data_IF_013519942794
#
_entry.id   IF_013519942794
#
_cell.length_a   1.000
_cell.length_b   1.000
_cell.length_c   1.000
_cell.angle_alpha   90.00
_cell.angle_beta   90.00
_cell.angle_gamma   90.00
#
_symmetry.space_group_name_H-M   'P 1'
#
loop_
_entity.id
_entity.type
_entity.pdbx_description
1 polymer ?
#
# COMPACT_ATOMS: atom_id res chain seq x y z
N UNK A 1 13.15 -10.00 -28.35
CA UNK A 1 11.69 -9.96 -28.48
C UNK A 1 11.38 -10.20 -27.08
N UNK A 2 11.56 -9.57 -26.50
CA UNK A 2 11.18 -9.43 -24.62
C UNK A 2 9.57 -9.94 -24.70
N UNK A 3 9.88 -11.18 -24.34
CA UNK A 3 8.79 -11.88 -24.03
C UNK A 3 8.31 -11.49 -22.24
N UNK A 4 9.13 -10.66 -21.63
CA UNK A 4 8.29 -10.39 -20.65
C UNK A 4 6.76 -9.90 -20.19
N UNK A 5 6.52 -10.85 -19.81
CA UNK A 5 5.19 -11.12 -19.23
C UNK A 5 5.16 -9.76 -18.41
N UNK A 6 4.56 -8.87 -18.29
CA UNK A 6 3.98 -7.87 -17.21
C UNK A 6 3.70 -8.67 -16.73
N UNK A 7 5.01 -8.07 -15.23
CA UNK A 7 4.74 -8.39 -14.26
C UNK A 7 3.40 -7.79 -13.51
N UNK A 8 2.30 -8.26 -12.87
CA UNK A 8 1.26 -7.90 -11.87
C UNK A 8 1.91 -7.56 -10.66
N UNK A 9 1.13 -6.25 -10.27
CA UNK A 9 2.21 -5.03 -9.11
C UNK A 9 1.42 -4.48 -8.97
N UNK A 10 1.40 -4.30 -7.15
CA UNK A 10 0.55 -3.39 -6.64
C UNK A 10 1.57 -2.36 -6.26
N UNK A 11 0.92 -1.17 -6.46
CA UNK A 11 2.22 0.40 -5.93
C UNK A 11 1.32 0.42 -4.64
N UNK A 12 2.31 0.60 -3.35
CA UNK A 12 2.06 1.14 -2.87
C UNK A 12 2.53 2.62 -2.42
N UNK A 13 2.10 3.97 -2.09
CA UNK A 13 2.15 5.27 -2.48
C UNK A 13 2.46 5.69 -0.55
N UNK A 14 3.44 6.12 -0.40
CA UNK A 14 3.44 6.59 0.72
C UNK A 14 3.45 8.29 1.30
N UNK A 15 2.29 8.51 2.31
CA UNK A 15 2.05 9.97 2.50
C UNK A 15 2.86 9.87 3.90
N UNK A 16 3.47 9.22 4.78
CA UNK A 16 4.49 9.52 5.87
C UNK A 16 3.86 8.33 6.55
N UNK A 17 3.26 7.50 6.64
CA UNK A 17 3.15 6.14 7.69
C UNK A 17 4.08 5.49 8.27
N UNK A 18 4.05 5.09 9.12
CA UNK A 18 4.68 4.60 10.06
C UNK A 18 4.99 2.43 9.56
N UNK A 19 3.57 2.23 8.50
CA UNK A 19 3.50 0.92 8.13
C UNK A 19 3.81 0.61 6.87
N UNK A 20 4.68 1.81 5.85
CA UNK A 20 4.55 1.30 4.58
C UNK A 20 5.11 0.31 3.88
N UNK A 21 6.55 -0.20 4.93
CA UNK A 21 7.02 -1.28 4.17
C UNK A 21 6.36 -2.45 4.65
N UNK A 22 5.52 -2.18 5.60
CA UNK A 22 4.82 -3.62 6.28
C UNK A 22 3.53 -3.72 5.70
N UNK A 23 2.52 -3.01 4.45
CA UNK A 23 1.76 -2.79 3.45
C UNK A 23 2.53 -3.76 2.71
N UNK A 24 3.56 -2.94 2.32
CA UNK A 24 4.21 -4.04 1.03
C UNK A 24 4.49 -5.51 1.17
N UNK A 25 4.71 -5.75 2.43
CA UNK A 25 5.25 -7.15 2.48
C UNK A 25 4.06 -7.62 2.63
N UNK A 26 3.13 -7.28 3.54
CA UNK A 26 0.98 -8.48 3.45
C UNK A 26 1.11 -8.44 2.04
N UNK A 27 1.13 -7.56 1.52
CA UNK A 27 0.69 -7.57 -0.34
C UNK A 27 1.58 -8.58 -0.67
N UNK A 28 2.86 -8.87 -0.52
CA UNK A 28 4.30 -9.75 -0.70
C UNK A 28 3.97 -11.33 -0.31
N UNK A 29 3.40 -11.47 0.89
CA UNK A 29 3.05 -12.52 1.38
C UNK A 29 1.14 -12.89 0.60
N UNK A 30 0.78 -12.18 -0.50
CA UNK A 30 -0.36 -12.58 -1.01
C UNK A 30 0.35 -13.35 -2.04
N UNK A 31 1.67 -13.51 -2.47
CA UNK A 31 2.25 -13.90 -3.93
C UNK A 31 2.02 -12.90 -5.11
N UNK A 32 2.30 -11.67 -4.82
CA UNK A 32 2.13 -10.30 -5.36
C UNK A 32 3.14 -9.74 -5.33
N UNK A 33 4.06 -9.11 -6.36
CA UNK A 33 5.10 -8.19 -6.43
C UNK A 33 4.20 -7.07 -6.02
N UNK A 34 4.87 -5.60 -5.16
CA UNK A 34 4.78 -4.45 -4.53
C UNK A 34 5.57 -3.70 -4.60
N UNK A 35 6.10 -2.54 -4.86
CA UNK A 35 6.89 -1.22 -4.70
C UNK A 35 6.38 -0.31 -4.18
N UNK A 36 7.25 0.31 -3.03
CA UNK A 36 6.25 1.66 -2.01
C UNK A 36 7.02 2.62 -2.58
N UNK A 37 6.48 3.47 -3.39
CA UNK A 37 6.86 4.86 -4.00
C UNK A 37 6.38 6.09 -3.29
N UNK A 38 7.14 7.51 -3.08
CA UNK A 38 6.77 8.08 -2.31
C UNK A 38 5.44 8.79 -3.00
N UNK A 39 4.42 9.89 -2.26
CA UNK A 39 2.98 10.39 -2.76
C UNK A 39 3.70 11.06 -3.91
N UNK A 40 4.95 11.49 -4.11
CA UNK A 40 5.61 13.07 -4.70
C UNK A 40 5.71 11.72 -6.50
N UNK A 41 5.66 10.57 -6.21
CA UNK A 41 5.60 10.01 -7.72
C UNK A 41 4.21 10.56 -9.12
N UNK A 42 5.03 10.66 -9.95
CA UNK A 42 3.76 11.50 -10.90
C UNK A 42 2.29 10.42 -11.28
N UNK A 43 1.70 10.66 -12.17
CA UNK A 43 0.53 10.10 -12.48
C UNK A 43 0.90 9.35 -13.61
N UNK A 44 1.60 10.20 -14.17
CA UNK A 44 2.61 9.59 -15.87
C UNK A 44 3.14 8.23 -15.59
N UNK A 45 4.25 8.34 -14.35
CA UNK A 45 4.83 7.01 -13.93
C UNK A 45 3.97 6.04 -13.65
N UNK A 46 2.76 6.32 -12.47
CA UNK A 46 1.93 5.38 -12.64
C UNK A 46 1.14 4.66 -13.48
N UNK A 47 0.79 5.43 -14.35
CA UNK A 47 0.52 4.41 -15.33
C UNK A 47 1.51 4.14 -16.55
N UNK A 48 2.59 4.70 -16.46
CA UNK A 48 3.90 3.48 -17.13
C UNK A 48 3.65 2.25 -16.42
N UNK A 49 4.04 2.15 -15.32
CA UNK A 49 4.04 1.20 -14.66
C UNK A 49 2.36 0.15 -14.52
N UNK A 50 1.82 0.78 -14.94
CA UNK A 50 0.40 -0.29 -15.40
C UNK A 50 0.40 -1.01 -14.08
N UNK A 51 0.01 -0.35 -12.58
CA UNK A 51 -0.11 -1.51 -11.56
C UNK A 51 -1.53 -2.05 -11.79
N UNK A 52 -1.91 -3.57 -11.36
CA UNK A 52 -2.93 -3.69 -10.99
C UNK A 52 -3.96 -3.05 -9.66
N UNK A 53 -3.10 -2.44 -8.94
CA UNK A 53 -3.93 -2.00 -7.87
C UNK A 53 -3.25 -1.11 -7.31
N UNK A 54 -3.17 0.13 -6.04
CA UNK A 54 -2.82 0.94 -5.69
C UNK A 54 -3.44 1.03 -4.19
N UNK A 55 -2.09 1.15 -3.04
CA UNK A 55 -2.22 1.21 -1.79
C UNK A 55 -1.80 3.00 -1.52
N UNK A 56 -2.77 3.53 -1.15
CA UNK A 56 -2.48 4.91 0.01
C UNK A 56 -2.32 4.30 1.41
N UNK A 57 -1.48 5.02 1.75
CA UNK A 57 -0.71 4.76 3.28
C UNK A 57 -1.62 5.40 4.08
N UNK A 58 -1.51 5.00 5.97
CA UNK A 58 -1.66 6.10 6.82
C UNK A 58 -0.30 7.27 6.82
N UNK A 59 -0.60 8.27 7.44
CA UNK A 59 -0.10 9.19 7.49
C UNK A 59 -0.10 10.03 9.13
N UNK A 60 0.68 11.40 9.49
CA UNK A 60 0.06 11.63 10.93
C UNK A 60 -0.40 13.30 11.14
N UNK A 61 -0.88 13.50 9.39
CA UNK A 61 -1.21 14.92 9.11
C UNK A 61 -3.15 14.84 9.26
N UNK A 62 -3.24 15.70 9.16
CA UNK A 62 -4.63 16.33 8.95
C UNK A 62 -5.07 16.40 7.44
N UNK A 63 -5.78 16.13 6.66
CA UNK A 63 -6.49 16.77 4.91
C UNK A 63 -5.85 18.30 4.83
N UNK A 64 -6.54 19.10 6.02
CA UNK A 64 -6.82 20.56 6.18
C UNK A 64 -5.22 20.93 6.33
N UNK A 65 -3.98 19.96 6.52
CA UNK A 65 -2.92 20.96 6.93
C UNK A 65 -2.52 21.23 5.66
N UNK A 66 -1.88 22.54 5.48
CA UNK A 66 -1.20 22.93 4.04
C UNK A 66 -0.32 22.09 3.55
N UNK A 67 0.66 21.58 4.37
CA UNK A 67 2.04 21.13 4.26
C UNK A 67 1.52 19.36 4.22
N UNK A 68 0.58 18.54 4.51
CA UNK A 68 -0.06 17.55 3.74
C UNK A 68 0.28 17.17 2.64
N UNK A 69 0.80 15.77 2.46
CA UNK A 69 0.75 15.30 0.90
C UNK A 69 -0.60 15.08 0.82
N UNK A 70 -0.77 15.73 -0.67
CA UNK A 70 -1.82 15.10 -1.64
C UNK A 70 -1.69 14.88 -3.02
N UNK A 71 -2.33 14.39 -3.39
CA UNK A 71 -2.66 13.49 -4.79
C UNK A 71 -3.81 14.67 -5.61
N UNK A 72 -3.33 14.06 -6.81
CA UNK A 72 -4.33 15.14 -7.86
C UNK A 72 -5.83 13.92 -7.98
N UNK A 73 -6.77 14.47 -8.04
CA UNK A 73 -8.02 13.72 -8.39
C UNK A 73 -8.12 12.46 -9.26
N UNK A 74 -7.05 12.78 -10.40
CA UNK A 74 -7.64 12.49 -11.61
C UNK A 74 -6.78 10.44 -11.43
N UNK A 75 -6.16 11.08 -10.11
CA UNK A 75 -5.72 9.07 -10.05
C UNK A 75 -7.14 8.43 -9.78
N UNK A 76 -8.05 8.74 -9.37
CA UNK A 76 -9.24 7.62 -8.95
C UNK A 76 -10.00 8.05 -10.29
N UNK A 77 -9.82 8.47 -11.47
CA UNK A 77 -9.87 8.28 -12.72
C UNK A 77 -9.83 7.37 -13.75
N UNK A 78 -8.32 6.64 -13.55
CA UNK A 78 -7.51 5.99 -14.20
C UNK A 78 -8.18 4.30 -14.21
N UNK A 79 -8.97 3.83 -14.26
CA UNK A 79 -9.32 2.90 -13.80
C UNK A 79 -8.43 1.59 -12.87
N UNK A 80 -7.65 2.67 -11.96
CA UNK A 80 -6.77 1.35 -11.35
C UNK A 80 -7.50 1.11 -10.44
N UNK A 81 -7.63 -0.04 -9.38
CA UNK A 81 -8.33 -0.17 -8.19
C UNK A 81 -7.49 0.67 -6.52
N UNK A 82 -8.14 1.13 -6.12
CA UNK A 82 -7.66 2.36 -4.94
C UNK A 82 -7.97 1.31 -3.71
N UNK A 83 -7.05 1.08 -2.50
CA UNK A 83 -7.33 1.15 -1.09
C UNK A 83 -6.62 1.99 -0.44
N UNK A 84 -7.78 3.38 -0.04
CA UNK A 84 -7.01 4.03 1.25
C UNK A 84 -7.22 3.73 2.25
N UNK A 85 -5.83 4.00 3.22
CA UNK A 85 -5.78 3.23 4.49
C UNK A 85 -5.29 4.36 5.56
N UNK A 86 -6.21 4.74 6.55
CA UNK A 86 -6.21 5.60 7.88
C UNK A 86 -6.01 7.30 6.68
N UNK A 87 -5.07 7.88 7.21
CA UNK A 87 -4.73 8.66 6.28
C UNK A 87 -5.21 9.24 5.02
N UNK A 88 -4.94 7.99 4.34
CA UNK A 88 -5.52 7.53 2.50
C UNK A 88 -7.00 7.76 2.28
N UNK A 89 -7.35 6.81 3.54
CA UNK A 89 -9.03 7.16 3.44
C UNK A 89 -9.41 8.26 3.55
N UNK A 90 -8.89 8.89 4.13
CA UNK A 90 -9.33 10.64 4.38
C UNK A 90 -9.05 11.38 3.52
N UNK A 91 -7.75 11.02 2.91
CA UNK A 91 -7.57 11.80 1.69
C UNK A 91 -8.86 11.43 0.26
N UNK A 92 -8.64 10.81 0.53
CA UNK A 92 -10.33 9.62 -0.76
C UNK A 92 -11.19 10.22 -0.34
N UNK A 93 -11.69 10.19 0.41
CA UNK A 93 -13.05 11.33 1.20
C UNK A 93 -13.00 12.73 0.50
N UNK A 94 -11.89 13.24 1.52
CA UNK A 94 -11.69 14.70 1.30
C UNK A 94 -11.18 15.10 -0.49
N UNK A 95 -10.85 14.31 -1.50
CA UNK A 95 -10.56 14.54 -2.41
C UNK A 95 -11.69 14.78 -3.41
N UNK A 96 -12.47 13.30 -2.85
CA UNK A 96 -13.83 13.20 -4.02
C UNK A 96 -15.03 13.98 -3.64
N UNK A 97 -15.00 15.13 -2.21
CA UNK A 97 -16.02 15.66 -1.80
C UNK A 97 -16.60 15.35 -0.28
N UNK A 98 -16.17 14.46 0.27
CA UNK A 98 -16.70 13.56 1.25
C UNK A 98 -16.42 14.93 2.30
N UNK A 99 -16.33 14.57 3.82
CA UNK A 99 -16.13 15.30 5.11
C UNK A 99 -15.55 14.70 5.89
N UNK A 100 -14.18 15.40 6.69
CA UNK A 100 -12.98 14.89 7.08
C UNK A 100 -13.64 15.66 8.44
N UNK A 101 -14.15 15.64 9.46
CA UNK A 101 -13.35 16.57 10.82
C UNK A 101 -12.60 15.58 11.89
N UNK A 102 -12.46 16.54 12.98
CA UNK A 102 -11.31 16.21 13.91
C UNK A 102 -12.57 15.69 15.09
N UNK A 103 -12.32 14.79 15.60
CA UNK A 103 -12.88 13.97 16.85
C UNK A 103 -12.51 14.97 17.91
N UNK A 104 -13.31 14.92 18.90
CA UNK A 104 -13.19 15.36 20.43
C UNK A 104 -12.02 14.66 21.77
N UNK A 105 -12.47 13.37 20.54
CA UNK A 105 -11.58 12.13 21.39
C UNK A 105 -10.68 11.02 20.31
N UNK A 106 -9.32 10.79 20.24
CA UNK A 106 -8.88 10.57 19.61
C UNK A 106 -9.20 9.04 19.49
N UNK A 107 -9.37 8.14 18.87
CA UNK A 107 -9.57 6.41 18.75
C UNK A 107 -8.03 5.81 18.89
N UNK A 108 -7.44 4.90 19.59
CA UNK A 108 -6.42 4.48 19.55
C UNK A 108 -5.89 3.25 20.33
N UNK A 109 -5.74 2.17 19.62
CA UNK A 109 -5.88 0.34 19.97
C UNK A 109 -7.07 -0.33 19.30
N UNK A 110 -7.11 -1.44 19.90
CA UNK A 110 -8.46 -2.27 19.69
C UNK A 110 -9.39 -1.84 19.64
N UNK A 111 -10.40 -1.84 18.66
CA UNK A 111 -11.65 -1.37 18.20
C UNK A 111 -12.59 -2.55 17.32
N UNK A 112 -14.15 -2.79 18.69
CA UNK A 112 -14.62 -3.75 18.07
C UNK A 112 -15.34 -3.12 16.49
N UNK A 113 -15.39 -3.78 15.88
CA UNK A 113 -15.83 -3.08 14.25
C UNK A 113 -16.86 -3.77 13.51
N UNK A 114 -18.30 -3.21 13.16
CA UNK A 114 -19.27 -3.66 12.34
C UNK A 114 -19.03 -3.90 10.96
N UNK A 115 -18.92 -5.05 10.35
CA UNK A 115 -18.37 -4.61 8.71
C UNK A 115 -19.66 -5.37 8.05
N UNK A 116 -19.66 -4.89 7.07
CA UNK A 116 -20.70 -5.24 6.10
C UNK A 116 -20.27 -6.17 4.87
N UNK A 117 -20.39 -7.97 5.57
CA UNK A 117 -19.83 -8.91 4.93
C UNK A 117 -20.32 -8.78 3.15
N UNK A 118 -21.42 -7.99 2.68
CA UNK A 118 -21.60 -8.00 1.35
C UNK A 118 -21.00 -7.77 0.45
N UNK A 119 -19.64 -6.40 1.24
CA UNK A 119 -18.77 -5.81 0.49
C UNK A 119 -17.36 -6.56 0.41
N UNK A 120 -17.18 -7.16 -1.00
CA UNK A 120 -15.98 -7.72 -1.58
C UNK A 120 -14.66 -7.66 -0.56
N UNK A 121 -14.40 -6.51 -0.13
CA UNK A 121 -13.45 -6.66 1.09
C UNK A 121 -13.71 -6.93 2.15
N UNK A 122 -14.92 -7.18 2.74
CA UNK A 122 -15.19 -7.86 3.69
C UNK A 122 -15.27 -9.36 3.85
N UNK A 123 -15.21 -9.87 2.55
CA UNK A 123 -15.56 -11.51 2.19
C UNK A 123 -14.79 -12.27 2.77
N UNK A 124 -16.06 -13.50 3.88
CA UNK A 124 -15.41 -14.34 4.50
C UNK A 124 -14.45 -13.75 5.71
N UNK A 125 -14.88 -12.39 6.31
CA UNK A 125 -14.95 -11.66 7.87
C UNK A 125 -15.89 -11.63 8.29
N UNK A 126 -15.50 -12.07 9.76
CA UNK A 126 -16.92 -11.81 11.06
C UNK A 126 -17.36 -11.02 10.92
N UNK A 127 -18.47 -10.55 10.86
CA UNK A 127 -19.42 -9.22 10.83
C UNK A 127 -19.39 -8.27 12.00
N UNK A 128 -18.43 -8.82 13.32
CA UNK A 128 -17.78 -7.78 14.50
C UNK A 128 -16.54 -8.47 14.45
N UNK A 129 -15.31 -7.48 14.02
CA UNK A 129 -13.99 -7.82 14.67
C UNK A 129 -13.65 -6.87 14.90
N UNK A 130 -12.54 -7.30 15.17
CA UNK A 130 -11.72 -6.49 15.88
C UNK A 130 -10.45 -5.77 15.26
N UNK A 131 -9.94 -4.48 15.04
CA UNK A 131 -9.34 -3.81 14.27
C UNK A 131 -8.51 -2.98 14.71
N UNK A 132 -7.09 -2.55 14.61
CA UNK A 132 -6.45 -1.53 15.32
C UNK A 132 -6.73 -0.14 14.49
N UNK A 133 -7.01 0.71 15.47
CA UNK A 133 -7.38 2.28 15.21
C UNK A 133 -6.05 3.12 15.62
N UNK A 134 -6.04 4.44 14.90
CA UNK A 134 -5.01 4.79 15.61
C UNK A 134 -5.27 6.45 14.78
N UNK A 135 -6.50 7.11 14.97
CA UNK A 135 -6.95 8.25 14.66
C UNK A 135 -7.10 9.22 15.47
N UNK A 136 -7.32 10.67 15.16
CA UNK A 136 -8.09 11.82 15.62
C UNK A 136 -9.18 12.14 14.57
N UNK A 137 -8.66 12.57 13.14
CA UNK A 137 -9.47 12.88 12.37
C UNK A 137 -10.44 11.45 11.74
N UNK A 138 -11.55 11.49 11.16
CA UNK A 138 -12.81 10.88 10.89
C UNK A 138 -13.30 11.27 9.44
N UNK A 139 -13.93 10.27 8.79
CA UNK A 139 -14.74 10.69 7.74
C UNK A 139 -16.09 10.52 8.30
N UNK A 140 -16.62 11.99 8.56
CA UNK A 140 -17.81 11.80 9.03
C UNK A 140 -19.44 11.89 7.58
N UNK A 141 -19.20 12.12 6.57
CA UNK A 141 -19.64 11.98 5.48
C UNK A 141 -18.81 11.47 4.53
N UNK A 142 -19.51 10.50 3.79
CA UNK A 142 -18.88 9.94 2.68
C UNK A 142 -19.05 10.51 1.09
N UNK A 143 -18.44 10.54 0.05
CA UNK A 143 -18.36 11.47 -1.09
C UNK A 143 -19.06 10.62 -1.72
N UNK A 144 -19.95 11.49 -2.70
CA UNK A 144 -21.35 10.93 -3.69
C UNK A 144 -21.39 9.65 -4.12
N UNK A 145 -21.97 8.53 -4.50
CA UNK A 145 -21.60 7.15 -5.12
C UNK A 145 -21.04 6.26 -3.97
N UNK A 146 -20.44 6.61 -2.83
CA UNK A 146 -19.64 5.52 -1.93
C UNK A 146 -20.88 5.54 -0.59
N UNK A 147 -20.82 4.10 -0.44
CA UNK A 147 -21.36 3.29 0.37
C UNK A 147 -20.48 3.17 2.06
N UNK A 148 -21.25 2.87 3.09
CA UNK A 148 -20.48 2.94 4.44
C UNK A 148 -20.36 1.03 4.64
N UNK A 149 -19.56 0.57 4.63
CA UNK A 149 -19.03 -0.89 4.91
C UNK A 149 -18.75 -1.08 5.91
N UNK A 150 -18.19 -0.31 6.79
CA UNK A 150 -17.83 -0.35 8.39
C UNK A 150 -18.07 0.42 9.21
N UNK A 151 -18.77 0.43 10.64
CA UNK A 151 -18.47 1.80 11.51
C UNK A 151 -18.21 0.99 12.81
N UNK A 152 -17.86 2.06 13.99
CA UNK A 152 -18.25 1.70 15.76
C UNK A 152 -18.60 2.80 16.49
N UNK A 153 -19.12 2.10 17.40
CA UNK A 153 -19.37 3.12 18.23
C UNK A 153 -19.50 4.61 17.98
N UNK A 154 -17.82 4.96 17.98
CA UNK A 154 -17.23 6.32 18.09
C UNK A 154 -17.07 7.00 16.25
N UNK A 155 -16.75 5.96 15.46
CA UNK A 155 -16.24 6.19 13.77
C UNK A 155 -17.43 5.71 13.13
N UNK A 156 -17.91 6.54 12.78
CA UNK A 156 -19.47 6.14 11.88
C UNK A 156 -19.09 5.96 10.57
N UNK A 157 -17.78 6.15 9.97
CA UNK A 157 -17.03 5.32 8.75
C UNK A 157 -15.39 4.75 8.93
N UNK A 158 -15.76 3.91 9.78
CA UNK A 158 -14.45 3.01 9.39
C UNK A 158 -14.19 2.19 8.16
N UNK A 159 -15.15 1.97 7.02
CA UNK A 159 -14.80 1.68 5.99
C UNK A 159 -15.88 2.03 5.09
N UNK A 160 -15.33 2.10 3.74
CA UNK A 160 -16.44 2.96 3.30
C UNK A 160 -15.66 2.18 1.51
N UNK A 161 -16.65 2.21 0.35
CA UNK A 161 -16.37 1.87 -0.91
C UNK A 161 -17.25 2.48 -2.06
N UNK A 162 -16.70 2.84 -3.34
CA UNK A 162 -17.52 2.60 -4.48
C UNK A 162 -17.11 1.91 -5.31
N UNK A 163 -17.95 0.02 -5.50
CA UNK A 163 -17.46 -0.52 -5.88
C UNK A 163 -17.27 -0.47 -7.42
N UNK A 164 -18.03 0.01 -7.89
CA UNK A 164 -18.11 0.14 -9.46
C UNK A 164 -16.80 0.69 -9.74
N UNK A 165 -15.99 1.73 -9.11
CA UNK A 165 -15.19 2.60 -9.44
C UNK A 165 -13.76 1.92 -8.54
N UNK A 166 -13.94 0.60 -8.51
CA UNK A 166 -12.82 0.33 -7.56
C UNK A 166 -12.37 0.40 -6.40
N UNK A 167 -12.79 1.81 -5.83
CA UNK A 167 -12.34 2.74 -4.78
C UNK A 167 -13.31 1.84 -3.22
N UNK A 168 -11.90 1.96 -2.31
CA UNK A 168 -11.93 0.99 -1.16
C UNK A 168 -11.51 1.68 -0.10
N UNK A 169 -11.75 2.14 1.23
CA UNK A 169 -10.97 2.58 2.08
C UNK A 169 -11.52 2.54 3.46
N UNK A 170 -10.41 2.20 4.38
CA UNK A 170 -10.48 1.94 5.69
C UNK A 170 -9.68 2.90 6.32
N UNK A 171 -10.68 3.14 7.87
CA UNK A 171 -10.03 3.88 8.79
C UNK A 171 -8.55 3.19 9.86
N UNK A 172 -9.14 1.70 9.63
CA UNK A 172 -8.36 1.16 10.78
C UNK A 172 -7.07 0.41 9.59
N UNK A 173 -6.23 0.04 10.25
CA UNK A 173 -4.80 -0.20 9.47
C UNK A 173 -5.20 -1.99 9.46
N UNK A 174 -5.28 -2.16 8.19
CA UNK A 174 -5.61 -3.88 7.88
C UNK A 174 -4.27 -4.61 8.01
N UNK A 175 -2.75 -3.94 8.05
CA UNK A 175 -1.52 -4.72 7.71
C UNK A 175 -1.05 -4.75 9.12
N UNK A 176 -1.22 -4.39 10.32
CA UNK A 176 -1.25 -4.88 11.78
C UNK A 176 -1.77 -6.04 12.43
N UNK A 177 -0.70 -6.77 12.89
CA UNK A 177 -1.20 -7.77 13.56
C UNK A 177 -2.00 -7.63 14.40
N UNK A 178 -2.64 -6.65 15.06
CA UNK A 178 -3.74 -6.16 15.98
C UNK A 178 -5.43 -6.06 15.32
N UNK A 179 -4.84 -6.06 13.87
CA UNK A 179 -6.14 -5.96 12.95
C UNK A 179 -6.55 -7.84 13.00
N UNK A 180 -7.53 -8.07 13.28
CA UNK A 180 -7.54 -9.50 13.89
C UNK A 180 -8.02 -10.52 12.04
N UNK A 181 -8.63 -9.82 11.67
CA UNK A 181 -8.68 -10.47 10.17
C UNK A 181 -8.31 -9.54 8.68
N UNK A 182 -6.90 -8.90 8.93
CA UNK A 182 -6.64 -7.98 8.20
C UNK A 182 -6.06 -8.53 7.15
N UNK A 183 -5.45 -9.77 6.98
CA UNK A 183 -4.78 -10.37 5.62
C UNK A 183 -6.03 -10.77 5.01
N UNK A 184 -7.14 -11.32 5.49
CA UNK A 184 -8.17 -11.77 4.34
C UNK A 184 -8.42 -10.82 3.81
N UNK A 185 -8.62 -9.17 4.32
CA UNK A 185 -9.29 -7.88 3.38
C UNK A 185 -8.24 -7.55 2.71
N UNK A 186 -6.71 -7.82 2.69
CA UNK A 186 -5.55 -7.39 2.20
C UNK A 186 -5.84 -8.87 1.10
N UNK A 187 -6.24 -9.58 1.26
CA UNK A 187 -6.24 -10.91 0.07
C UNK A 187 -7.38 -10.53 -0.89
N UNK A 188 -8.31 -10.51 -0.11
CA UNK A 188 -9.68 -9.75 -0.91
C UNK A 188 -9.38 -8.44 -1.83
N UNK A 189 -8.45 -7.28 -1.29
CA UNK A 189 -7.92 -6.20 -2.45
C UNK A 189 -7.54 -7.13 -3.68
N UNK A 190 -6.43 -6.82 -3.06
CA UNK A 190 -5.36 -7.91 -3.98
C UNK A 190 -6.13 -8.69 -5.01
N UNK A 191 -6.23 -10.29 -4.62
CA UNK A 191 -7.48 -11.09 -5.81
C UNK A 191 -8.62 -10.84 -6.14
N UNK A 192 -9.38 -10.49 -5.35
CA UNK A 192 -10.72 -10.54 -5.96
C UNK A 192 -11.27 -8.51 -6.40
N UNK A 193 -10.50 -7.81 -5.89
CA UNK A 193 -10.49 -6.38 -6.62
C UNK A 193 -9.50 -6.29 -7.34
N UNK A 194 -8.37 -6.40 -6.96
CA UNK A 194 -6.90 -5.97 -8.25
C UNK A 194 -7.03 -7.29 -9.13
N UNK A 195 -7.45 -8.54 -8.93
CA UNK A 195 -7.47 -9.05 -10.00
C UNK A 195 -6.30 -9.96 -10.07
N UNK A 196 -5.29 -9.84 -9.06
CA UNK A 196 -3.83 -10.63 -9.16
C UNK A 196 -4.36 -12.45 -9.22
N UNK A 197 -3.15 -13.00 -9.72
CA UNK A 197 -3.67 -14.33 -10.05
C UNK A 197 -2.19 -14.66 -8.63
N UNK A 198 -1.97 -14.05 -8.40
CA UNK A 198 -1.00 -14.71 -6.68
C UNK A 198 0.34 -15.67 -7.47
N UNK A 199 0.74 -15.57 -8.23
CA UNK A 199 1.67 -16.30 -8.75
C UNK A 199 3.56 -16.21 -8.05
N UNK A 200 3.56 -14.54 -8.12
CA UNK A 200 4.79 -14.08 -7.81
C UNK A 200 5.33 -14.91 -6.84
N UNK A 201 6.50 -15.46 -7.03
CA UNK A 201 7.30 -16.25 -5.61
C UNK A 201 8.62 -14.93 -5.50
N UNK A 202 8.94 -14.79 -4.15
CA UNK A 202 10.43 -14.32 -3.99
C UNK A 202 11.38 -14.61 -4.65
N UNK A 203 11.39 -15.78 -4.06
CA UNK A 203 12.71 -16.71 -5.03
C UNK A 203 13.13 -16.79 -6.38
N UNK A 204 12.19 -16.24 -7.08
CA UNK A 204 11.83 -16.03 -8.70
C UNK A 204 12.09 -14.32 -8.89
N UNK A 205 11.75 -13.79 -7.97
CA UNK A 205 12.38 -12.44 -8.18
C UNK A 205 14.05 -11.78 -7.96
N UNK A 206 14.66 -12.93 -6.67
CA UNK A 206 15.62 -12.80 -6.74
C UNK A 206 16.72 -13.29 -7.81
N UNK A 207 16.63 -14.70 -8.47
CA UNK A 207 16.94 -15.06 -9.47
C UNK A 207 17.08 -14.26 -10.76
N UNK A 208 15.68 -13.59 -10.94
CA UNK A 208 15.85 -12.58 -11.66
C UNK A 208 16.63 -11.17 -11.54
N UNK A 209 16.60 -10.79 -10.86
CA UNK A 209 17.16 -9.49 -10.32
C UNK A 209 18.82 -10.20 -10.14
N UNK A 210 19.40 -11.00 -9.77
CA UNK A 210 21.08 -11.15 -10.31
C UNK A 210 20.94 -11.85 -11.66
N UNK A 211 19.97 -11.99 -12.13
CA UNK A 211 20.06 -12.65 -13.54
C UNK A 211 20.36 -10.88 -14.40
N UNK A 212 19.56 -10.12 -14.16
CA UNK A 212 19.23 -8.20 -14.60
C UNK A 212 20.56 -7.74 -14.16
N UNK A 213 21.31 -8.11 -13.24
CA UNK A 213 22.69 -7.31 -12.20
C UNK A 213 23.82 -7.95 -13.22
N UNK A 214 23.37 -9.03 -13.38
CA UNK A 214 24.86 -10.06 -14.52
C UNK A 214 24.73 -9.36 -15.89
N UNK A 215 23.55 -9.11 -16.63
CA UNK A 215 23.15 -8.37 -17.88
C UNK A 215 23.97 -6.84 -17.89
N UNK A 216 23.53 -6.16 -16.53
CA UNK A 216 23.82 -4.80 -16.80
C UNK A 216 25.23 -4.43 -16.81
N UNK A 217 25.91 -5.38 -15.69
CA UNK A 217 27.13 -5.01 -15.33
C UNK A 217 28.17 -6.05 -16.50
N UNK A 218 27.81 -6.82 -16.94
CA UNK A 218 28.52 -7.47 -17.67
C UNK A 218 30.00 -7.72 -17.49
N UNK A 219 31.07 -7.45 -18.24
CA UNK A 219 32.50 -7.25 -17.98
C UNK A 219 32.82 -6.44 -17.04
N UNK A 220 32.15 -5.48 -16.67
CA UNK A 220 32.30 -4.06 -16.01
C UNK A 220 32.95 -4.65 -14.47
N UNK A 221 33.07 -3.37 -13.72
CA UNK A 221 32.99 -3.32 -12.35
C UNK A 221 31.81 -2.51 -11.73
N UNK A 222 31.17 -2.86 -10.87
CA UNK A 222 30.09 -2.02 -10.07
C UNK A 222 30.44 -1.79 -8.58
N UNK A 223 30.22 -0.59 -8.43
CA UNK A 223 30.32 0.24 -7.01
C UNK A 223 29.17 0.35 -5.81
N UNK A 224 29.31 -0.02 -5.15
CA UNK A 224 28.02 -0.66 -4.02
C UNK A 224 28.54 0.13 -2.73
N UNK A 225 27.86 1.72 -2.69
CA UNK A 225 27.75 2.41 -1.32
C UNK A 225 26.97 2.17 -0.26
N UNK A 226 27.76 1.80 0.75
CA UNK A 226 26.51 1.04 1.88
C UNK A 226 27.07 2.41 2.80
N UNK A 227 25.18 3.21 3.09
CA UNK A 227 25.36 4.13 4.43
C UNK A 227 25.30 3.68 5.67
N UNK A 228 24.63 2.49 5.92
CA UNK A 228 24.34 1.52 6.92
C UNK A 228 23.01 1.68 6.94
N UNK A 229 22.49 0.35 7.07
CA UNK A 229 21.01 -0.34 6.59
C UNK A 229 20.50 -1.74 6.50
N UNK A 230 19.28 -1.97 6.40
CA UNK A 230 19.07 -3.43 6.34
C UNK A 230 18.87 -3.51 4.51
N UNK A 231 18.33 -2.13 4.00
CA UNK A 231 17.83 -2.17 2.54
C UNK A 231 19.44 -2.21 2.01
N UNK A 232 20.05 -1.93 2.04
CA UNK A 232 21.99 -1.31 1.46
C UNK A 232 22.55 -2.76 1.57
N UNK A 233 22.29 -3.26 2.85
CA UNK A 233 22.82 -4.83 3.16
C UNK A 233 21.91 -5.91 2.37
N UNK A 234 20.84 -6.06 1.66
CA UNK A 234 20.35 -6.70 0.79
C UNK A 234 20.52 -6.46 -0.43
N UNK A 235 21.01 -5.13 -0.66
CA UNK A 235 21.65 -4.37 -1.93
C UNK A 235 22.96 -5.27 -2.41
N UNK A 236 23.87 -5.32 -1.44
CA UNK A 236 25.24 -5.63 -1.29
C UNK A 236 24.70 -7.18 -1.27
N UNK A 237 24.37 -7.93 -0.98
CA UNK A 237 24.38 -9.10 -0.88
C UNK A 237 24.02 -9.84 -2.44
N UNK A 238 22.58 -9.20 -2.35
CA UNK A 238 22.21 -9.74 -3.92
C UNK A 238 23.14 -9.30 -5.46
N UNK A 239 24.34 -8.51 -5.24
CA UNK A 239 25.30 -7.64 -6.56
C UNK A 239 26.41 -8.37 -5.91
N UNK A 240 26.09 -9.15 -4.58
CA UNK A 240 27.78 -9.89 -4.26
C UNK A 240 27.54 -11.49 -5.27
N UNK A 241 26.31 -12.12 -5.13
CA UNK A 241 25.71 -13.65 -5.67
C UNK A 241 25.65 -13.06 -7.27
N UNK A 242 25.62 -11.66 -7.67
CA UNK A 242 25.70 -11.94 -9.13
C UNK A 242 26.66 -11.36 -10.03
N UNK A 243 27.80 -10.75 -9.11
CA UNK A 243 29.00 -10.26 -9.96
C UNK A 243 30.22 -10.71 -8.82
N UNK A 244 30.00 -11.40 -7.74
CA UNK A 244 31.06 -11.50 -6.86
C UNK A 244 32.03 -10.63 -6.83
N UNK A 245 33.19 -10.79 -7.79
CA UNK A 245 34.82 -10.52 -7.52
C UNK A 245 34.57 -8.68 -8.11
N UNK A 246 33.45 -8.37 -9.40
CA UNK A 246 33.47 -7.23 -9.79
C UNK A 246 32.71 -6.07 -8.52
N UNK A 247 32.29 -6.42 -7.71
CA UNK A 247 31.53 -5.74 -6.75
C UNK A 247 32.71 -5.11 -5.80
N UNK A 248 32.89 -4.17 -5.43
CA UNK A 248 33.30 -3.42 -4.58
C UNK A 248 32.01 -2.38 -3.89
N UNK A 249 32.52 -2.77 -2.37
CA UNK A 249 31.48 -2.22 -1.60
C UNK A 249 32.39 -0.94 -0.86
N UNK A 250 31.78 -0.02 -0.58
CA UNK A 250 32.68 1.60 0.18
C UNK A 250 31.38 1.45 1.66
N UNK A 251 32.07 1.31 2.53
CA UNK A 251 30.92 1.52 4.09
C UNK A 251 31.57 3.51 3.64
N UNK A 252 30.17 4.16 4.39
CA UNK A 252 30.08 5.30 4.65
C UNK A 252 29.70 5.46 5.90
N UNK A 253 30.26 5.93 6.44
CA UNK A 253 30.74 6.23 8.48
C UNK A 253 30.00 8.06 7.84
N UNK A 254 29.05 8.27 9.09
CA UNK A 254 28.54 9.36 9.13
C UNK A 254 28.65 9.75 10.50
#
# INVERSE_FOLDING_TARGET
>A
EDTGLAREMVIVLDFGGQYNQLIARRVRECNVYCEVHPYTMSLEKIRELNPKGIIFTGGPNSVYDETSPHYQKEIFDIGVPILGICYGSQLMAYTLGGEVKTAPVSEYGHTETEVDTSSVLFRDVEPSTAVWMSHTDYIAQVPEGFRVTAHTPVCPVAAMECAERGLYATQFHPEVMHTKEGQKMLRNFVYEVCGCSGDWQMGSFVEETIRQIREKVGDGKALCALPGGVDSSVAAVLMSKAIGKQLTCVFVDH
#
